data_IF_004344373684
#
_entry.id   IF_004344373684
#
_cell.length_a   1.000
_cell.length_b   1.000
_cell.length_c   1.000
_cell.angle_alpha   90.00
_cell.angle_beta   90.00
_cell.angle_gamma   90.00
#
_symmetry.space_group_name_H-M   'P 1'
#
loop_
_entity.id
_entity.type
_entity.pdbx_description
1 polymer ?
#
# COMPACT_ATOMS: atom_id res chain seq x y z
N UNK A 1 47.88 -20.55 27.51
CA UNK A 1 47.71 -19.11 27.19
C UNK A 1 47.77 -18.28 26.12
N UNK A 2 46.60 -18.69 25.33
CA UNK A 2 45.81 -17.48 25.02
C UNK A 2 46.38 -15.91 24.71
N UNK A 3 46.71 -15.84 23.18
CA UNK A 3 46.42 -14.93 22.20
C UNK A 3 46.42 -14.71 21.29
N UNK A 4 45.05 -15.06 20.65
CA UNK A 4 43.87 -14.70 20.48
C UNK A 4 44.36 -13.55 18.62
N UNK A 5 43.63 -14.30 17.93
CA UNK A 5 44.08 -14.02 16.75
C UNK A 5 43.22 -12.42 15.76
N UNK A 6 44.03 -11.25 15.85
CA UNK A 6 43.70 -10.01 15.71
C UNK A 6 42.75 -9.99 14.61
N UNK A 7 41.63 -10.44 14.36
CA UNK A 7 40.75 -8.91 13.98
C UNK A 7 41.02 -8.69 12.55
N UNK A 8 40.61 -9.45 11.69
CA UNK A 8 39.58 -8.22 10.42
C UNK A 8 38.17 -9.21 9.81
N UNK A 9 37.27 -9.05 10.38
CA UNK A 9 36.39 -10.08 9.81
C UNK A 9 35.52 -8.71 9.42
N UNK A 10 35.44 -7.78 7.73
CA UNK A 10 35.15 -7.11 7.42
C UNK A 10 33.19 -7.49 7.40
N UNK A 11 32.92 -6.84 8.15
CA UNK A 11 31.27 -7.08 8.28
C UNK A 11 30.86 -6.28 7.75
N UNK A 12 30.46 -5.96 6.45
CA UNK A 12 29.72 -4.98 5.66
C UNK A 12 28.33 -5.63 5.73
N UNK A 13 27.48 -5.00 7.15
CA UNK A 13 26.45 -4.37 6.69
C UNK A 13 26.33 -3.68 6.12
N UNK A 14 26.07 -3.47 5.13
CA UNK A 14 24.96 -3.04 3.84
C UNK A 14 23.76 -2.83 4.49
N UNK A 15 23.39 -1.36 5.32
CA UNK A 15 22.19 -1.19 5.70
C UNK A 15 21.70 -0.20 4.67
N UNK A 16 20.66 -1.10 3.46
CA UNK A 16 19.62 -0.99 3.12
C UNK A 16 18.76 -0.60 4.36
N UNK A 17 18.51 0.20 4.81
CA UNK A 17 17.21 1.20 4.57
C UNK A 17 16.90 1.91 4.24
N UNK A 18 15.94 0.72 3.45
CA UNK A 18 14.70 1.09 2.52
C UNK A 18 13.73 1.61 3.45
N UNK A 19 13.50 3.35 3.25
CA UNK A 19 12.68 4.18 3.98
C UNK A 19 11.11 3.57 4.04
N UNK A 20 10.44 3.39 5.08
CA UNK A 20 9.36 2.92 5.33
C UNK A 20 8.39 1.53 4.66
N UNK A 21 9.01 0.56 6.19
CA UNK A 21 8.50 -0.70 6.08
C UNK A 21 6.54 0.04 6.68
N UNK A 22 5.95 -0.15 5.94
CA UNK A 22 4.32 0.36 6.23
C UNK A 22 4.39 -0.84 7.12
N UNK A 23 4.59 -0.59 8.61
CA UNK A 23 4.00 -1.41 9.84
C UNK A 23 2.77 -2.29 9.66
N UNK A 24 2.11 -2.57 8.74
CA UNK A 24 1.14 -3.16 8.67
C UNK A 24 1.28 -4.27 9.54
N UNK A 25 0.22 -4.08 10.34
CA UNK A 25 0.05 -5.28 11.02
C UNK A 25 -1.16 -6.18 10.62
N UNK A 26 -1.10 -7.42 10.11
CA UNK A 26 -1.92 -8.16 9.60
C UNK A 26 -3.16 -8.26 11.05
N UNK A 27 -4.06 -8.49 10.64
CA UNK A 27 -5.17 -8.56 11.39
C UNK A 27 -6.20 -9.47 10.39
N UNK A 28 -6.68 -10.57 10.98
CA UNK A 28 -7.66 -11.48 10.56
C UNK A 28 -9.24 -10.86 10.17
N UNK A 29 -10.14 -10.86 9.86
CA UNK A 29 -11.49 -10.26 9.76
C UNK A 29 -12.02 -11.45 9.45
N UNK A 30 -13.73 -11.63 9.66
CA UNK A 30 -14.28 -12.36 9.28
C UNK A 30 -15.47 -11.34 8.17
N UNK A 31 -15.19 -11.89 6.88
CA UNK A 31 -15.73 -11.41 5.69
C UNK A 31 -17.84 -11.12 6.01
N UNK A 32 -17.76 -9.85 6.13
CA UNK A 32 -19.97 -9.68 6.04
C UNK A 32 -20.00 -9.67 4.62
N UNK A 33 -19.11 -8.81 4.08
CA UNK A 33 -20.06 -8.26 2.84
C UNK A 33 -18.51 -7.78 2.05
N UNK A 34 -18.76 -7.92 0.37
CA UNK A 34 -17.50 -6.91 -0.08
C UNK A 34 -18.33 -6.11 -0.95
N UNK A 35 -17.96 -4.71 -1.30
CA UNK A 35 -18.35 -2.85 -2.15
C UNK A 35 -16.89 -2.75 -3.23
N UNK A 36 -17.14 -2.98 -4.67
CA UNK A 36 -16.52 -1.93 -5.23
C UNK A 36 -16.91 -0.66 -5.39
N UNK A 37 -16.50 0.50 -5.75
CA UNK A 37 -16.56 1.69 -5.28
C UNK A 37 -15.85 2.32 -6.51
N UNK A 38 -16.78 2.87 -7.44
CA UNK A 38 -15.85 3.89 -8.75
C UNK A 38 -15.20 5.24 -7.59
N UNK A 39 -13.99 5.23 -7.74
CA UNK A 39 -13.47 6.56 -7.18
C UNK A 39 -12.81 7.39 -8.91
N UNK A 40 -12.73 8.83 -8.63
CA UNK A 40 -11.99 9.72 -8.96
C UNK A 40 -10.41 9.48 -9.41
N UNK A 41 -9.97 9.11 -9.94
CA UNK A 41 -8.68 9.43 -9.88
C UNK A 41 -7.49 10.10 -10.89
N UNK A 42 -7.55 10.86 -10.09
CA UNK A 42 -6.29 11.99 -11.01
C UNK A 42 -4.97 12.12 -11.44
N UNK A 43 -4.47 11.86 -12.25
CA UNK A 43 -2.88 11.47 -12.49
C UNK A 43 -1.98 12.55 -13.28
N UNK A 44 -0.78 12.64 -13.18
CA UNK A 44 -0.35 13.47 -13.50
C UNK A 44 0.13 12.74 -15.09
N UNK A 45 0.25 13.63 -16.01
CA UNK A 45 0.13 13.82 -17.39
C UNK A 45 1.42 14.55 -18.25
N UNK A 46 2.17 15.69 -17.19
CA UNK A 46 3.11 16.13 -18.21
C UNK A 46 3.14 17.57 -17.21
N UNK A 47 3.33 18.49 -18.40
CA UNK A 47 3.50 20.22 -17.75
C UNK A 47 3.33 20.70 -18.93
N UNK A 48 2.62 21.97 -18.71
CA UNK A 48 1.91 22.53 -19.57
C UNK A 48 2.11 24.34 -19.30
N UNK A 49 2.40 24.87 -19.99
CA UNK A 49 3.08 26.51 -19.61
C UNK A 49 1.98 27.44 -20.23
N UNK A 50 1.58 27.93 -19.11
CA UNK A 50 0.54 29.00 -19.73
C UNK A 50 0.50 30.33 -20.34
N UNK A 51 -0.08 31.25 -20.99
CA UNK A 51 -0.04 32.56 -22.13
C UNK A 51 1.14 33.63 -20.80
N UNK A 52 0.84 33.06 -20.16
CA UNK A 52 1.90 34.30 -18.89
C UNK A 52 3.43 33.65 -19.04
N UNK A 53 3.51 32.49 -19.43
CA UNK A 53 4.85 31.81 -19.06
C UNK A 53 4.72 30.89 -18.08
N UNK A 54 4.01 30.60 -17.23
CA UNK A 54 3.87 29.74 -15.64
C UNK A 54 3.53 28.15 -15.85
N UNK A 55 4.67 27.29 -15.51
CA UNK A 55 4.19 26.11 -15.43
C UNK A 55 3.25 25.27 -15.12
N UNK A 56 2.47 24.54 -15.05
CA UNK A 56 1.15 24.18 -14.83
C UNK A 56 1.28 22.19 -14.77
N UNK A 57 0.98 21.54 -13.78
CA UNK A 57 0.66 20.19 -13.71
C UNK A 57 -0.19 19.95 -14.69
N UNK A 58 -0.11 19.33 -16.00
CA UNK A 58 -1.07 18.44 -16.93
C UNK A 58 -1.75 17.50 -15.85
N UNK A 59 -2.74 17.12 -15.54
CA UNK A 59 -3.47 16.42 -14.77
C UNK A 59 -4.41 15.76 -15.92
N UNK A 60 -5.08 14.16 -15.66
CA UNK A 60 -6.06 13.63 -16.54
C UNK A 60 -6.79 13.02 -15.52
N UNK A 61 -7.87 12.85 -15.51
CA UNK A 61 -8.83 12.34 -14.54
C UNK A 61 -9.37 11.08 -15.26
N UNK A 62 -9.65 9.80 -14.88
CA UNK A 62 -10.25 8.74 -15.05
C UNK A 62 -10.94 7.98 -13.69
N UNK A 63 -12.09 7.35 -13.95
CA UNK A 63 -12.42 6.71 -13.38
C UNK A 63 -11.55 5.49 -13.01
N UNK A 64 -10.81 5.10 -11.42
CA UNK A 64 -10.54 4.15 -11.47
C UNK A 64 -12.03 3.22 -10.34
N UNK A 65 -11.56 2.41 -9.54
CA UNK A 65 -11.98 1.03 -8.59
C UNK A 65 -11.14 1.00 -7.30
N UNK A 66 -11.78 1.47 -5.99
CA UNK A 66 -11.90 0.99 -4.68
C UNK A 66 -12.66 -0.18 -4.31
N UNK A 67 -11.16 -1.26 -3.56
CA UNK A 67 -12.22 -2.14 -3.10
C UNK A 67 -12.21 -2.40 -1.93
N UNK A 68 -13.73 -2.97 -1.06
CA UNK A 68 -13.74 -2.58 0.16
C UNK A 68 -14.73 -3.77 0.60
N UNK A 69 -13.82 -4.24 2.14
CA UNK A 69 -14.93 -5.50 2.70
C UNK A 69 -15.12 -5.10 4.07
N UNK A 70 -16.27 -5.19 4.12
CA UNK A 70 -17.10 -5.36 5.56
C UNK A 70 -16.50 -6.25 6.71
N UNK A 71 -16.34 -6.24 7.72
CA UNK A 71 -16.14 -7.09 8.93
C UNK A 71 -17.63 -7.49 9.56
N UNK A 72 -17.43 -8.51 10.39
CA UNK A 72 -18.30 -8.82 11.24
C UNK A 72 -19.06 -7.75 12.42
N UNK A 73 -18.00 -6.88 12.72
CA UNK A 73 -18.36 -5.78 13.50
C UNK A 73 -19.39 -4.59 12.58
N UNK A 74 -19.40 -4.79 11.34
CA UNK A 74 -20.15 -3.99 10.65
C UNK A 74 -19.03 -2.32 10.00
N UNK A 75 -17.73 -2.99 10.03
CA UNK A 75 -16.83 -1.60 9.27
C UNK A 75 -16.58 -2.24 8.36
N UNK A 76 -16.15 -0.77 7.00
CA UNK A 76 -15.66 -1.09 6.12
C UNK A 76 -14.20 -1.07 6.19
N UNK A 77 -13.29 -1.81 5.46
CA UNK A 77 -12.17 -1.88 5.09
C UNK A 77 -11.69 -1.66 3.82
N UNK A 78 -10.65 -0.86 3.58
CA UNK A 78 -10.56 -0.69 1.97
C UNK A 78 -9.39 -2.04 1.97
N UNK A 79 -9.03 -2.72 0.73
CA UNK A 79 -8.41 -3.36 0.45
C UNK A 79 -7.96 -3.51 -1.01
N UNK A 80 -6.86 -3.93 -1.18
CA UNK A 80 -6.18 -4.44 -2.53
C UNK A 80 -7.27 -5.40 -3.51
N UNK A 81 -7.58 -5.33 -4.41
CA UNK A 81 -8.08 -5.55 -5.58
C UNK A 81 -8.07 -7.47 -5.26
N UNK A 82 -6.64 -7.81 -5.27
CA UNK A 82 -6.54 -9.18 -4.97
C UNK A 82 -6.82 -9.72 -3.73
N UNK A 83 -6.95 -8.89 -2.60
CA UNK A 83 -7.92 -8.95 -1.55
C UNK A 83 -9.28 -9.20 -1.76
N UNK A 84 -9.78 -8.58 -2.22
CA UNK A 84 -10.90 -8.44 -2.08
C UNK A 84 -11.71 -9.72 -3.38
N UNK A 85 -10.94 -9.94 -4.40
CA UNK A 85 -11.03 -10.85 -5.02
C UNK A 85 -11.14 -12.39 -4.13
N UNK A 86 -10.22 -12.90 -3.21
CA UNK A 86 -9.90 -14.01 -2.08
C UNK A 86 -10.70 -13.36 -1.11
N UNK A 87 -11.56 -12.64 -0.80
CA UNK A 87 -12.46 -12.39 0.02
C UNK A 87 -13.94 -13.05 -0.18
N UNK A 88 -13.99 -14.04 0.89
CA UNK A 88 -15.29 -14.56 0.94
C UNK A 88 -16.10 -14.20 2.05
N UNK A 89 -17.61 -13.65 1.52
CA UNK A 89 -18.22 -13.56 2.69
C UNK A 89 -18.65 -15.30 3.80
N UNK A 90 -18.55 -15.05 5.51
CA UNK A 90 -18.41 -15.77 6.12
C UNK A 90 -17.08 -16.27 6.07
N UNK A 91 -15.92 -16.03 5.98
CA UNK A 91 -14.60 -16.65 5.88
C UNK A 91 -13.81 -15.18 6.43
N UNK A 92 -12.39 -15.88 6.91
CA UNK A 92 -11.24 -15.11 7.38
C UNK A 92 -10.60 -14.78 6.16
N UNK A 93 -9.96 -13.20 6.20
CA UNK A 93 -9.45 -12.47 5.42
C UNK A 93 -8.23 -12.01 6.39
N UNK A 94 -6.91 -12.02 6.20
CA UNK A 94 -6.27 -10.99 6.76
C UNK A 94 -6.17 -9.90 5.91
N UNK A 95 -6.39 -8.94 6.93
CA UNK A 95 -6.44 -7.39 6.11
C UNK A 95 -5.42 -6.21 7.42
N UNK A 96 -4.20 -5.71 5.97
CA UNK A 96 -3.70 -4.40 6.97
C UNK A 96 -4.52 -3.60 7.55
N UNK A 97 -4.19 -3.22 8.96
CA UNK A 97 -4.49 -2.30 9.37
C UNK A 97 -3.53 -1.94 10.45
#
# INVERSE_FOLDING_TARGET
>A
MRVDGITVLITTMLGLGGCAALACAPVTIVVADKEERPTLVSQPRGLRTDELGRVKEERRDSIGHEYWVRNADGHWVRVSEAQWQAAEPGRPLEVCR
#
